data_IF_755017175965
#
_entry.id   IF_755017175965
#
_cell.length_a   1.000
_cell.length_b   1.000
_cell.length_c   1.000
_cell.angle_alpha   90.00
_cell.angle_beta   90.00
_cell.angle_gamma   90.00
#
_symmetry.space_group_name_H-M   'P 1'
#
loop_
_entity.id
_entity.type
_entity.pdbx_description
1 polymer ?
#
# COMPACT_ATOMS: atom_id res chain seq x y z
N UNK A 1 9.31 -6.39 17.54
CA UNK A 1 8.91 -7.13 16.00
C UNK A 1 8.35 -7.67 16.34
N UNK A 2 6.67 -7.64 16.04
CA UNK A 2 5.15 -8.87 16.06
C UNK A 2 5.26 -9.61 14.14
N UNK A 3 5.65 -10.45 13.92
CA UNK A 3 5.39 -11.32 12.90
C UNK A 3 4.06 -11.91 12.94
N UNK A 4 2.88 -11.70 12.51
CA UNK A 4 1.55 -12.27 12.15
C UNK A 4 1.51 -12.37 10.73
N UNK A 5 1.23 -13.66 10.15
CA UNK A 5 0.63 -14.08 9.05
C UNK A 5 1.05 -13.53 8.17
N UNK A 6 2.71 -13.41 7.56
CA UNK A 6 2.52 -12.77 6.34
C UNK A 6 2.67 -11.13 6.26
N UNK A 7 2.26 -10.56 7.41
CA UNK A 7 2.34 -8.85 7.60
C UNK A 7 3.24 -8.49 8.84
N UNK A 8 4.64 -7.82 8.44
CA UNK A 8 5.34 -7.35 9.45
C UNK A 8 4.31 -5.97 9.84
N UNK A 9 4.31 -6.13 11.46
CA UNK A 9 3.99 -4.91 12.24
C UNK A 9 5.47 -4.15 12.86
N UNK A 10 5.51 -3.37 12.43
CA UNK A 10 6.65 -2.19 13.24
C UNK A 10 6.11 -1.32 13.56
N UNK A 11 6.52 -1.36 14.71
CA UNK A 11 5.70 0.35 15.77
C UNK A 11 7.34 1.39 16.11
N UNK A 12 7.05 2.12 15.56
CA UNK A 12 8.13 2.96 15.13
C UNK A 12 8.78 3.96 16.37
N UNK A 13 9.08 3.62 17.68
CA UNK A 13 9.65 4.12 18.79
C UNK A 13 11.00 4.91 18.62
N UNK A 14 10.90 6.08 18.26
CA UNK A 14 12.00 6.96 18.28
C UNK A 14 13.74 6.28 18.50
N UNK A 15 13.71 5.23 18.70
CA UNK A 15 15.12 5.12 18.98
C UNK A 15 16.37 3.98 18.36
N UNK A 16 15.66 3.80 16.99
CA UNK A 16 16.61 2.91 16.67
C UNK A 16 16.16 2.68 14.85
N UNK A 17 16.96 4.01 14.37
CA UNK A 17 16.75 4.32 12.80
C UNK A 17 17.61 3.33 11.71
N UNK A 18 18.42 3.22 11.93
CA UNK A 18 19.92 2.64 11.08
C UNK A 18 19.18 1.11 11.30
N UNK A 19 18.87 0.31 12.18
CA UNK A 19 18.70 -1.11 12.64
C UNK A 19 17.33 -1.61 12.14
N UNK A 20 16.47 -0.68 11.69
CA UNK A 20 14.85 -0.97 11.04
C UNK A 20 15.09 -1.00 9.72
N UNK A 21 16.27 -0.27 8.99
CA UNK A 21 15.97 0.03 7.38
C UNK A 21 16.63 -1.41 6.95
N UNK A 22 17.56 -2.31 7.42
CA UNK A 22 18.30 -3.47 7.08
C UNK A 22 16.89 -4.61 6.98
N UNK A 23 16.52 -4.20 8.46
CA UNK A 23 15.49 -5.39 8.56
C UNK A 23 14.33 -5.14 7.91
N UNK A 24 13.75 -4.08 7.04
CA UNK A 24 12.90 -3.57 6.58
C UNK A 24 13.09 -4.13 5.31
N UNK A 25 13.86 -3.75 4.33
CA UNK A 25 14.97 -4.34 3.27
C UNK A 25 14.88 -5.79 3.07
N UNK A 26 15.39 -6.23 3.97
CA UNK A 26 15.02 -7.92 4.01
C UNK A 26 13.67 -8.72 3.76
N UNK A 27 13.11 -7.53 4.48
CA UNK A 27 11.30 -7.88 4.88
C UNK A 27 10.61 -7.40 3.37
N UNK A 28 11.44 -6.59 3.14
CA UNK A 28 10.81 -6.17 1.42
C UNK A 28 11.11 -7.50 0.20
N UNK A 29 12.40 -7.59 0.37
CA UNK A 29 12.84 -8.73 -0.53
C UNK A 29 12.28 -10.61 -0.05
N UNK A 30 12.21 -10.47 1.08
CA UNK A 30 11.10 -11.93 0.91
C UNK A 30 9.50 -11.72 0.79
N UNK A 31 8.93 -10.54 0.60
CA UNK A 31 7.85 -10.18 -0.13
C UNK A 31 6.79 -10.20 0.90
N UNK A 32 7.14 -9.38 2.13
CA UNK A 32 5.93 -9.65 3.12
C UNK A 32 5.25 -8.30 3.67
N UNK A 33 4.21 -7.85 3.35
CA UNK A 33 3.42 -6.36 3.68
C UNK A 33 4.30 -5.82 5.33
N UNK A 34 4.82 -4.82 5.29
CA UNK A 34 5.03 -4.00 6.42
C UNK A 34 4.37 -2.72 6.83
N UNK A 35 3.91 -2.83 7.87
CA UNK A 35 3.11 -1.69 8.26
C UNK A 35 4.09 -0.82 9.40
N UNK A 36 4.11 0.36 9.14
CA UNK A 36 4.88 1.53 9.76
C UNK A 36 3.98 2.12 10.74
N UNK A 37 4.06 2.62 11.69
CA UNK A 37 3.31 2.98 12.81
C UNK A 37 3.81 3.90 13.61
N UNK A 38 3.65 5.03 13.47
CA UNK A 38 4.40 6.44 14.74
C UNK A 38 3.64 7.74 14.29
N UNK A 39 3.81 8.32 15.62
CA UNK A 39 3.60 9.84 15.62
C UNK A 39 3.75 10.64 14.18
N UNK A 40 3.35 12.06 14.18
CA UNK A 40 3.87 12.84 13.22
C UNK A 40 4.85 13.29 13.74
N UNK A 41 5.92 13.91 12.88
CA UNK A 41 7.10 14.04 12.85
C UNK A 41 8.55 12.82 13.06
N UNK A 42 8.00 11.47 13.51
CA UNK A 42 9.06 10.64 13.82
C UNK A 42 9.91 10.42 12.30
N UNK A 43 9.73 10.75 11.22
CA UNK A 43 10.50 10.77 9.78
C UNK A 43 10.39 9.48 9.38
N UNK A 44 9.24 8.42 9.04
CA UNK A 44 8.57 7.90 8.22
C UNK A 44 8.14 8.52 6.95
N UNK A 45 8.17 9.48 6.26
CA UNK A 45 8.32 10.07 4.98
C UNK A 45 9.83 10.30 4.18
N UNK A 46 10.91 10.20 5.54
CA UNK A 46 12.13 10.27 5.45
C UNK A 46 12.78 8.71 5.23
N UNK A 47 12.43 7.66 5.67
CA UNK A 47 12.54 6.35 5.66
C UNK A 47 11.88 5.79 5.17
N UNK A 48 10.81 6.30 4.11
CA UNK A 48 10.30 5.66 2.67
C UNK A 48 10.98 6.23 1.60
N UNK A 49 11.21 7.48 1.92
CA UNK A 49 12.07 8.20 0.68
C UNK A 49 13.53 7.61 0.75
N UNK A 50 14.44 6.98 1.55
CA UNK A 50 15.46 6.32 1.63
C UNK A 50 15.64 4.78 1.16
N UNK A 51 14.64 4.04 1.81
CA UNK A 51 14.30 2.83 1.09
C UNK A 51 14.04 2.71 -0.45
N UNK A 52 13.42 3.75 -0.99
CA UNK A 52 12.81 3.52 -2.25
C UNK A 52 13.95 3.86 -3.13
N UNK A 53 15.01 4.42 -2.57
CA UNK A 53 16.42 4.66 -3.32
C UNK A 53 16.53 3.79 -3.28
N UNK A 54 17.23 2.82 -2.11
CA UNK A 54 18.11 1.82 -1.92
C UNK A 54 16.94 0.72 -2.92
N UNK A 55 15.61 1.04 -2.60
CA UNK A 55 15.34 -0.48 -4.00
C UNK A 55 15.54 -0.15 -5.34
N UNK A 56 15.36 1.06 -5.94
CA UNK A 56 15.61 1.29 -6.94
C UNK A 56 17.26 1.31 -7.31
N UNK A 57 17.89 1.55 -6.48
CA UNK A 57 19.74 0.69 -6.52
C UNK A 57 19.67 -0.40 -7.07
N UNK A 58 19.17 -1.30 -6.10
CA UNK A 58 18.89 -2.72 -6.36
C UNK A 58 18.19 -3.28 -7.29
N UNK A 59 18.05 -2.25 -8.28
CA UNK A 59 16.88 -2.60 -9.99
C UNK A 59 15.28 -3.00 -9.33
N UNK A 60 14.80 -2.71 -8.03
CA UNK A 60 13.58 -2.89 -7.99
C UNK A 60 12.86 -1.63 -8.16
N UNK A 61 11.49 -2.07 -9.15
CA UNK A 61 10.96 -0.98 -9.33
C UNK A 61 9.26 -0.58 -8.09
N UNK A 62 9.50 1.04 -7.95
CA UNK A 62 9.04 1.05 -6.70
C UNK A 62 7.63 2.52 -6.85
N UNK A 63 6.66 1.86 -6.80
CA UNK A 63 5.46 3.36 -6.47
C UNK A 63 5.33 3.60 -5.08
N UNK A 64 5.20 5.28 -5.30
CA UNK A 64 5.23 5.97 -3.77
C UNK A 64 3.64 6.70 -4.52
N UNK A 65 2.66 6.38 -3.07
CA UNK A 65 1.67 6.87 -3.14
C UNK A 65 1.12 7.41 -2.11
N UNK A 66 0.19 8.73 -1.89
CA UNK A 66 0.19 9.27 -0.66
C UNK A 66 -1.54 9.38 -0.83
N UNK A 67 -2.79 9.53 0.14
CA UNK A 67 -4.20 9.68 0.45
C UNK A 67 -3.97 11.41 0.04
N UNK A 68 -2.81 12.40 0.61
CA UNK A 68 -3.05 14.01 0.61
C UNK A 68 -2.20 14.70 -0.43
N UNK A 69 -1.98 15.07 -1.01
CA UNK A 69 -1.31 16.23 -1.97
C UNK A 69 -0.26 16.76 -1.20
N UNK A 70 -0.24 17.48 0.06
CA UNK A 70 1.05 17.63 0.44
C UNK A 70 1.90 16.32 1.20
N UNK A 71 1.14 15.40 1.26
CA UNK A 71 2.09 14.07 1.39
C UNK A 71 2.79 13.28 0.36
N UNK A 72 1.80 13.14 -0.84
CA UNK A 72 2.24 12.94 -2.21
C UNK A 72 3.65 13.73 -2.31
N UNK A 73 3.71 14.98 -2.65
CA UNK A 73 5.10 15.67 -2.74
C UNK A 73 5.98 15.92 -1.88
N UNK A 74 5.81 15.36 -0.44
CA UNK A 74 6.90 14.88 0.67
C UNK A 74 7.93 13.54 -0.11
N UNK A 75 6.94 12.61 -0.52
CA UNK A 75 7.50 11.51 -1.20
C UNK A 75 7.96 11.19 -2.78
N UNK A 76 7.92 12.48 -3.02
CA UNK A 76 7.75 12.35 -4.62
C UNK A 76 6.66 11.62 -5.59
N UNK A 77 5.58 11.33 -5.01
CA UNK A 77 4.48 10.39 -5.28
C UNK A 77 3.66 10.49 -6.13
N UNK A 78 2.55 10.01 -6.13
CA UNK A 78 1.38 10.23 -6.71
C UNK A 78 0.38 10.65 -5.85
N UNK A 79 -1.09 11.12 -5.95
CA UNK A 79 -2.16 10.63 -5.17
C UNK A 79 -3.05 9.98 -5.73
N UNK A 80 -3.48 8.80 -4.39
CA UNK A 80 -4.11 8.10 -4.84
C UNK A 80 -5.85 8.41 -5.42
N UNK A 81 -6.38 9.39 -4.78
CA UNK A 81 -7.43 10.59 -5.09
C UNK A 81 -7.31 11.41 -6.35
N UNK A 82 -5.83 11.19 -6.73
CA UNK A 82 -6.05 11.74 -8.63
C UNK A 82 -7.07 11.09 -9.72
N UNK A 83 -6.90 9.71 -9.43
CA UNK A 83 -7.51 8.82 -10.35
C UNK A 83 -9.04 9.28 -10.38
N UNK A 84 -9.30 9.96 -10.56
CA UNK A 84 -10.77 10.15 -11.12
C UNK A 84 -12.08 9.92 -10.60
N UNK A 85 -11.95 8.31 -11.59
CA UNK A 85 -12.82 7.45 -11.63
C UNK A 85 -13.02 6.65 -9.91
N UNK A 86 -12.47 6.94 -9.02
CA UNK A 86 -11.86 6.55 -7.60
C UNK A 86 -12.69 7.13 -6.91
N UNK A 87 -12.32 8.65 -6.97
CA UNK A 87 -12.63 9.66 -6.00
C UNK A 87 -13.57 9.17 -4.46
N UNK A 88 -14.93 8.75 -4.64
CA UNK A 88 -15.92 8.93 -3.72
C UNK A 88 -16.64 7.92 -4.04
N UNK A 89 -16.37 6.43 -4.15
CA UNK A 89 -16.96 5.28 -4.10
C UNK A 89 -18.37 5.39 -4.56
N UNK A 90 -18.80 6.28 -5.30
CA UNK A 90 -20.53 6.19 -6.16
C UNK A 90 -20.80 5.52 -6.96
N UNK A 91 -19.66 4.94 -7.73
CA UNK A 91 -19.67 3.53 -8.60
C UNK A 91 -19.70 2.08 -8.43
N UNK A 92 -20.61 1.59 -8.32
CA UNK A 92 -20.29 -0.11 -8.20
C UNK A 92 -19.18 -0.73 -9.53
N UNK A 93 -18.21 -1.57 -8.91
CA UNK A 93 -17.32 -2.07 -9.13
C UNK A 93 -16.85 -1.76 -10.46
N UNK A 94 -17.79 -2.53 -11.76
CA UNK A 94 -18.22 -3.18 -13.06
C UNK A 94 -18.49 -1.69 -13.46
N UNK A 95 -19.15 -0.58 -13.41
CA UNK A 95 -18.77 0.56 -13.69
C UNK A 95 -17.35 1.40 -13.58
N UNK A 96 -17.16 1.19 -12.60
CA UNK A 96 -15.70 1.79 -12.34
C UNK A 96 -14.63 0.87 -13.03
N UNK A 97 -14.80 0.08 -13.42
CA UNK A 97 -13.71 -0.45 -13.95
C UNK A 97 -13.80 -0.16 -15.49
N UNK A 98 -14.90 -0.32 -16.16
CA UNK A 98 -15.31 0.58 -17.23
C UNK A 98 -14.82 1.86 -17.57
N UNK A 99 -14.92 2.64 -16.35
CA UNK A 99 -14.85 4.02 -16.98
C UNK A 99 -13.20 4.63 -16.47
N UNK A 100 -12.17 3.39 -15.72
CA UNK A 100 -11.19 3.75 -15.55
C UNK A 100 -10.75 3.53 -17.41
N UNK A 101 -11.21 2.37 -18.04
CA UNK A 101 -10.44 1.52 -18.80
C UNK A 101 -10.77 2.36 -20.22
N UNK A 102 -11.84 3.29 -20.13
CA UNK A 102 -12.49 4.51 -21.13
C UNK A 102 -11.60 5.83 -20.99
N UNK A 103 -10.77 5.65 -19.58
CA UNK A 103 -9.86 6.96 -19.47
C UNK A 103 -8.14 6.61 -19.32
N UNK A 104 -7.42 7.55 -20.48
CA UNK A 104 -5.98 7.02 -20.86
C UNK A 104 -5.84 7.32 -19.72
N UNK A 105 -5.50 8.40 -18.73
CA UNK A 105 -4.98 9.13 -17.69
C UNK A 105 -5.40 8.14 -16.82
N UNK A 106 -6.32 7.70 -16.18
CA UNK A 106 -6.74 6.66 -15.24
C UNK A 106 -5.54 5.51 -15.42
N UNK A 107 -6.05 5.26 -16.70
CA UNK A 107 -5.45 3.99 -17.12
C UNK A 107 -3.47 4.26 -17.08
N UNK A 108 -3.33 5.00 -17.16
CA UNK A 108 -1.91 4.95 -17.53
C UNK A 108 -1.78 5.32 -15.78
N UNK A 109 -2.42 5.73 -15.10
CA UNK A 109 -2.18 6.39 -13.75
C UNK A 109 -2.12 4.88 -12.95
N UNK A 110 -3.10 3.93 -13.24
CA UNK A 110 -3.62 2.99 -12.26
C UNK A 110 -2.21 1.58 -13.14
N UNK A 111 -1.91 1.55 -14.04
CA UNK A 111 -0.75 0.37 -14.81
C UNK A 111 0.32 0.98 -13.99
N UNK A 112 0.78 1.99 -13.90
CA UNK A 112 1.95 2.64 -12.72
C UNK A 112 1.70 2.19 -11.46
N UNK A 113 0.78 1.82 -10.92
CA UNK A 113 0.29 1.43 -9.74
C UNK A 113 0.90 -0.12 -9.91
N UNK A 114 -0.04 -0.76 -11.12
CA UNK A 114 0.60 -1.91 -10.60
C UNK A 114 1.77 -2.70 -11.31
N UNK A 115 2.74 -1.98 -12.31
CA UNK A 115 3.75 -2.49 -13.23
C UNK A 115 5.04 -2.00 -11.88
N UNK A 116 4.66 -2.48 -10.86
CA UNK A 116 5.90 -2.34 -9.70
C UNK A 116 6.45 -3.64 -8.92
N UNK A 117 7.60 -3.79 -8.42
CA UNK A 117 7.61 -4.65 -6.81
C UNK A 117 7.12 -3.96 -6.12
N UNK A 118 7.28 -2.96 -5.53
CA UNK A 118 6.79 -2.77 -4.60
C UNK A 118 6.60 -1.06 -4.60
N UNK A 119 4.96 -1.08 -3.24
CA UNK A 119 4.22 0.33 -3.17
C UNK A 119 4.62 0.60 -1.92
N UNK A 120 5.14 1.89 -1.71
CA UNK A 120 4.76 2.68 -0.41
C UNK A 120 3.39 3.59 -0.64
N UNK A 121 2.07 3.56 0.27
CA UNK A 121 1.22 3.94 0.61
C UNK A 121 1.40 4.71 2.30
N UNK A 122 1.59 6.57 2.04
CA UNK A 122 1.43 7.28 3.56
C UNK A 122 0.09 8.04 3.13
N UNK A 123 -0.21 8.17 4.69
CA UNK A 123 -1.69 8.61 5.10
C UNK A 123 -2.78 8.04 4.63
N UNK A 124 -2.50 6.58 4.83
CA UNK A 124 -3.67 5.29 4.76
C UNK A 124 -4.91 5.37 5.39
N UNK A 125 -4.47 6.43 7.05
CA UNK A 125 -5.59 6.03 7.91
C UNK A 125 -6.67 7.16 7.90
N UNK A 126 -6.44 7.76 6.57
CA UNK A 126 -7.53 9.12 5.72
C UNK A 126 -8.60 8.45 4.39
N UNK A 127 -7.85 7.23 4.16
CA UNK A 127 -8.73 6.44 3.05
C UNK A 127 -9.90 5.68 3.73
N UNK A 128 -11.10 5.85 3.51
CA UNK A 128 -12.36 5.40 4.66
C UNK A 128 -11.81 3.77 4.03
N UNK A 129 -12.03 2.82 4.55
CA UNK A 129 -12.49 1.59 4.05
C UNK A 129 -12.73 1.27 2.89
N UNK A 130 -13.87 1.88 2.88
CA UNK A 130 -14.89 1.10 1.47
C UNK A 130 -14.08 1.51 0.68
N UNK A 131 -13.24 2.43 0.48
CA UNK A 131 -12.37 3.29 -0.57
C UNK A 131 -11.10 2.55 -0.87
N UNK A 132 -10.69 1.78 0.43
CA UNK A 132 -9.29 1.21 0.18
C UNK A 132 -9.66 -0.37 -0.31
N UNK A 133 -10.85 -0.82 0.03
CA UNK A 133 -11.45 -2.17 -0.48
C UNK A 133 -12.36 -1.74 -2.08
N UNK A 134 -12.26 -0.82 -2.58
CA UNK A 134 -12.87 -0.37 -3.95
C UNK A 134 -11.67 -0.47 -4.60
N UNK A 135 -10.96 0.59 -4.02
CA UNK A 135 -9.73 0.27 -4.78
C UNK A 135 -8.44 -1.01 -5.04
N UNK A 136 -8.44 -1.81 -4.10
CA UNK A 136 -7.52 -2.98 -4.16
C UNK A 136 -8.48 -3.70 -5.24
N UNK A 137 -9.69 -3.82 -4.96
CA UNK A 137 -10.67 -4.86 -5.82
C UNK A 137 -10.66 -3.99 -7.58
N UNK A 138 -10.83 -3.08 -7.57
CA UNK A 138 -10.27 -2.74 -8.99
C UNK A 138 -8.34 -3.17 -9.43
N UNK A 139 -7.77 -2.82 -8.86
CA UNK A 139 -6.53 -3.67 -8.76
C UNK A 139 -5.95 -5.13 -9.38
N UNK A 140 -6.84 -5.87 -8.00
CA UNK A 140 -7.16 -7.28 -8.70
C UNK A 140 -7.83 -7.64 -10.14
N UNK A 141 -9.09 -6.85 -10.35
CA UNK A 141 -9.88 -7.30 -12.09
C UNK A 141 -8.73 -6.53 -12.87
N UNK A 142 -8.11 -5.51 -12.65
CA UNK A 142 -7.65 -5.05 -13.93
C UNK A 142 -6.09 -5.59 -14.04
N UNK A 143 -5.39 -6.31 -13.04
CA UNK A 143 -4.07 -7.22 -13.28
C UNK A 143 -4.31 -8.33 -13.66
N UNK A 144 -6.00 -8.90 -13.61
CA UNK A 144 -6.58 -10.39 -14.08
C UNK A 144 -5.61 -11.13 -12.82
N UNK A 145 -5.49 -10.58 -11.11
CA UNK A 145 -4.80 -11.23 -10.66
C UNK A 145 -5.03 -11.07 -8.78
N UNK A 146 -5.89 -12.22 -8.37
CA UNK A 146 -6.96 -12.63 -7.31
C UNK A 146 -5.65 -12.39 -5.71
N UNK A 147 -4.37 -12.38 -5.71
CA UNK A 147 -3.81 -11.79 -4.43
C UNK A 147 -4.11 -10.82 -4.05
N UNK A 148 -4.78 -9.91 -2.79
CA UNK A 148 -4.36 -8.75 -1.88
C UNK A 148 -3.24 -8.23 -2.77
N UNK A 149 -3.68 -6.70 -3.41
CA UNK A 149 -2.72 -6.44 -4.09
C UNK A 149 -2.00 -6.44 -5.15
N UNK A 150 -2.40 -7.43 -5.36
CA UNK A 150 -2.18 -8.44 -6.66
C UNK A 150 -0.43 -8.92 -6.14
N UNK A 151 -0.32 -9.36 -4.92
CA UNK A 151 0.78 -10.35 -4.81
C UNK A 151 2.10 -9.17 -4.66
N UNK A 152 1.87 -7.48 -4.83
CA UNK A 152 2.62 -6.49 -4.65
C UNK A 152 3.31 -6.13 -3.66
N UNK A 153 4.52 -6.18 -2.74
CA UNK A 153 4.90 -5.70 -1.51
C UNK A 153 4.13 -4.58 -1.40
N UNK A 154 4.13 -4.06 -0.27
CA UNK A 154 3.67 -3.04 0.21
C UNK A 154 4.11 -2.53 1.51
N UNK A 155 4.33 -1.50 1.71
CA UNK A 155 5.07 -0.80 2.74
C UNK A 155 3.51 0.66 3.26
N UNK A 156 2.98 0.28 4.30
CA UNK A 156 2.06 1.20 4.83
C UNK A 156 2.77 2.05 5.60
N UNK A 157 2.40 3.09 5.35
CA UNK A 157 2.98 4.27 6.99
C UNK A 157 1.72 5.03 7.56
N UNK A 158 1.70 4.85 8.19
CA UNK A 158 0.56 5.00 9.43
C UNK A 158 1.24 6.66 10.27
N UNK A 159 0.41 7.57 10.58
CA UNK A 159 0.71 8.60 11.09
C UNK A 159 0.05 9.00 12.40
N UNK A 160 -1.52 7.97 12.65
CA UNK A 160 -1.85 7.98 13.28
C UNK A 160 -2.73 6.91 13.79
N UNK A 161 -2.57 6.01 15.02
CA UNK A 161 -3.68 4.64 15.04
C UNK A 161 -4.85 5.51 15.58
N UNK A 162 -5.74 5.17 14.24
CA UNK A 162 -7.33 5.58 14.83
C UNK A 162 -7.85 4.39 14.43
N UNK A 163 -9.50 4.43 15.04
CA UNK A 163 -9.85 2.91 14.81
C UNK A 163 -10.46 2.32 13.48
N UNK A 164 -10.67 3.52 12.66
CA UNK A 164 -10.48 3.20 11.25
C UNK A 164 -8.74 2.45 10.50
N UNK A 165 -7.62 2.22 11.19
CA UNK A 165 -6.89 1.73 10.84
C UNK A 165 -6.96 -0.05 11.24
N UNK A 166 -7.70 -0.15 12.92
CA UNK A 166 -7.68 -1.32 13.16
C UNK A 166 -8.81 -2.20 12.51
N UNK A 167 -9.82 -1.52 12.02
CA UNK A 167 -10.84 -2.25 11.07
C UNK A 167 -10.12 -2.79 10.09
N UNK A 168 -9.17 -1.50 8.88
CA UNK A 168 -8.49 -2.17 7.80
C UNK A 168 -7.59 -3.56 7.73
N UNK A 169 -6.59 -3.07 9.01
CA UNK A 169 -5.69 -4.28 9.31
C UNK A 169 -6.66 -5.88 9.41
N UNK A 170 -7.94 -5.92 10.44
CA UNK A 170 -8.61 -6.31 10.23
C UNK A 170 -9.34 -7.17 9.19
N UNK A 171 -9.75 -6.53 8.06
CA UNK A 171 -9.72 -7.24 6.64
C UNK A 171 -8.72 -7.45 5.87
N UNK A 172 -7.53 -6.49 5.91
CA UNK A 172 -6.16 -7.25 5.13
C UNK A 172 -5.65 -8.59 6.22
N UNK A 173 -6.00 -8.77 7.17
CA UNK A 173 -6.43 -10.18 8.22
C UNK A 173 -6.90 -11.38 7.31
N UNK A 174 -8.14 -11.24 7.29
CA UNK A 174 -9.24 -12.18 6.46
C UNK A 174 -8.85 -12.65 5.22
N UNK A 175 -8.34 -11.17 4.69
CA UNK A 175 -7.93 -11.63 3.23
C UNK A 175 -6.98 -12.25 2.96
N UNK A 176 -5.78 -12.12 3.97
CA UNK A 176 -4.63 -13.27 3.72
C UNK A 176 -4.80 -14.72 4.77
N UNK A 177 -5.72 -14.69 5.42
CA UNK A 177 -6.55 -15.84 5.97
C UNK A 177 -7.01 -16.33 5.10
N UNK A 178 -7.96 -15.99 4.29
CA UNK A 178 -8.66 -16.59 3.12
C UNK A 178 -7.51 -16.95 2.13
N UNK A 179 -6.60 -16.35 1.63
CA UNK A 179 -5.75 -17.02 0.91
C UNK A 179 -4.87 -17.60 0.98
N UNK A 180 -4.47 -17.83 2.45
CA UNK A 180 -3.29 -18.78 3.12
C UNK A 180 -4.47 -20.12 3.09
N UNK A 181 -5.50 -20.00 3.33
CA UNK A 181 -6.65 -21.32 3.20
C UNK A 181 -6.93 -22.34 1.97
N UNK A 182 -6.61 -21.57 1.55
CA UNK A 182 -7.12 -22.00 -0.13
C UNK A 182 -5.60 -22.40 -0.50
N UNK A 183 -4.59 -21.83 -0.27
CA UNK A 183 -3.81 -22.86 -0.39
C UNK A 183 -3.36 -24.18 0.25
N UNK A 184 -4.34 -24.42 1.80
CA UNK A 184 -4.06 -25.42 2.36
C UNK A 184 -5.12 -26.77 1.63
N UNK A 185 -6.00 -26.13 0.93
CA UNK A 185 -7.41 -26.75 0.68
C UNK A 185 -7.14 -27.21 -1.06
N UNK A 186 -5.62 -27.53 -1.70
CA UNK A 186 -5.96 -27.64 -3.02
C UNK A 186 -4.53 -28.92 -2.79
#
# INVERSE_FOLDING_TARGET
MLTYDGVLIIMLLILARVFMMEGILHTATSGHTIIILGQAGTGKSFLANNLSKRLKEIGKTVCLIASRGIAANQLHGMIIHKISSIQDCHFPNYILIDKIRNDDDDMIDIIRIMNVDTHFINEIFMLSLELFLQIEKVFRTVKENNFPFCGIWSLLLVNSFNGSLCQMMCTMRKENSLSLMSRFTA
#
